data_IF_897682332595
#
_entry.id   IF_897682332595
#
_cell.length_a   1.000
_cell.length_b   1.000
_cell.length_c   1.000
_cell.angle_alpha   90.00
_cell.angle_beta   90.00
_cell.angle_gamma   90.00
#
_symmetry.space_group_name_H-M   'P 1'
#
loop_
_entity.id
_entity.type
_entity.pdbx_description
1 polymer ?
#
# COMPACT_ATOMS: atom_id res chain seq x y z
N UNK A 1 27.92 -5.70 -2.43
CA UNK A 1 26.69 -6.16 -3.15
C UNK A 1 26.22 -7.71 -3.12
N UNK A 2 27.32 -8.12 -2.58
CA UNK A 2 27.23 -9.80 -2.13
C UNK A 2 26.51 -10.13 -0.92
N UNK A 3 26.99 -9.45 0.29
CA UNK A 3 25.69 -9.20 1.42
C UNK A 3 24.62 -9.00 1.37
N UNK A 4 23.95 -8.22 0.43
CA UNK A 4 22.82 -7.81 0.26
C UNK A 4 22.25 -9.03 -0.09
N UNK A 5 22.66 -10.01 -1.41
CA UNK A 5 22.01 -11.25 -2.30
C UNK A 5 21.83 -11.74 -1.34
N UNK A 6 22.93 -12.07 -0.23
CA UNK A 6 22.63 -13.44 0.93
C UNK A 6 21.34 -12.91 1.65
N UNK A 7 21.47 -11.89 2.06
CA UNK A 7 20.39 -11.79 2.93
C UNK A 7 19.09 -12.10 2.57
N UNK A 8 19.30 -11.56 0.70
CA UNK A 8 17.37 -11.68 0.29
C UNK A 8 17.47 -13.13 0.02
N UNK A 9 18.30 -13.69 0.00
CA UNK A 9 18.45 -15.41 -0.56
C UNK A 9 18.24 -16.38 0.75
N UNK A 10 18.78 -15.65 1.78
CA UNK A 10 18.56 -16.40 3.41
C UNK A 10 17.12 -16.09 3.34
N UNK A 11 16.14 -14.55 3.79
CA UNK A 11 15.04 -14.51 3.26
C UNK A 11 13.85 -15.91 2.97
N UNK A 12 14.31 -15.67 1.40
CA UNK A 12 13.59 -16.74 0.75
C UNK A 12 13.69 -18.07 0.95
N UNK A 13 14.87 -18.33 1.54
CA UNK A 13 14.71 -19.51 1.89
C UNK A 13 14.41 -20.33 3.21
N UNK A 14 14.31 -19.16 3.75
CA UNK A 14 13.51 -19.32 5.52
C UNK A 14 11.85 -19.15 5.12
N UNK A 15 11.76 -18.40 4.40
CA UNK A 15 10.34 -18.43 3.91
C UNK A 15 9.44 -19.55 3.26
N UNK A 16 10.82 -20.20 2.16
CA UNK A 16 10.26 -21.48 1.58
C UNK A 16 9.84 -22.65 2.83
N UNK A 17 10.79 -22.41 3.19
CA UNK A 17 11.04 -23.80 4.75
C UNK A 17 9.97 -23.37 5.43
N UNK A 18 9.30 -22.60 5.78
CA UNK A 18 8.41 -22.44 6.77
C UNK A 18 7.33 -22.72 5.85
N UNK A 19 7.02 -22.38 4.37
CA UNK A 19 6.10 -22.64 3.44
C UNK A 19 5.62 -23.87 3.43
N UNK A 20 6.87 -24.31 3.44
CA UNK A 20 6.94 -26.43 2.79
C UNK A 20 6.87 -26.87 4.52
N UNK A 21 6.65 -26.24 5.56
CA UNK A 21 6.40 -26.85 6.56
C UNK A 21 4.80 -26.82 7.48
N UNK A 22 4.72 -25.35 6.64
CA UNK A 22 3.23 -25.44 7.10
C UNK A 22 2.05 -25.94 5.73
N UNK A 23 1.97 -26.40 4.58
CA UNK A 23 1.99 -27.34 3.48
C UNK A 23 1.71 -28.74 4.11
N UNK A 24 2.71 -29.12 4.80
CA UNK A 24 2.82 -30.54 5.39
C UNK A 24 1.64 -31.07 6.41
N UNK A 25 1.15 -30.01 7.21
CA UNK A 25 0.36 -29.61 7.96
C UNK A 25 -0.71 -29.75 7.83
N UNK A 26 -1.23 -28.88 6.25
CA UNK A 26 -3.04 -28.98 5.61
C UNK A 26 -2.89 -29.99 4.70
N UNK A 27 -2.54 -31.11 4.60
CA UNK A 27 -2.25 -32.63 4.07
C UNK A 27 -3.35 -33.27 4.80
N UNK A 28 -3.43 -33.06 6.15
CA UNK A 28 -4.34 -34.27 7.16
C UNK A 28 -6.08 -33.16 7.02
N UNK A 29 -6.11 -32.15 6.42
CA UNK A 29 -7.27 -31.66 6.33
C UNK A 29 -8.41 -32.40 5.20
N UNK A 30 -9.88 -32.55 5.19
CA UNK A 30 -10.21 -33.27 3.88
C UNK A 30 -10.22 -32.71 2.47
N UNK A 31 -10.88 -33.56 1.69
CA UNK A 31 -10.29 -32.72 0.52
C UNK A 31 -11.77 -31.98 0.18
N UNK A 32 -10.95 -30.97 0.04
CA UNK A 32 -12.56 -29.64 -0.62
C UNK A 32 -13.37 -30.49 -1.33
N UNK A 33 -14.74 -30.19 -0.95
CA UNK A 33 -15.85 -30.77 -2.14
C UNK A 33 -15.58 -30.22 -3.35
N UNK A 34 -15.56 -30.45 -4.66
CA UNK A 34 -15.19 -30.13 -5.55
C UNK A 34 -16.34 -29.32 -5.60
N UNK A 35 -15.83 -27.64 -5.57
CA UNK A 35 -16.91 -26.67 -6.15
C UNK A 35 -16.67 -26.38 -7.38
N UNK A 36 -17.62 -26.61 -7.92
CA UNK A 36 -18.29 -26.28 -9.23
C UNK A 36 -17.24 -25.18 -9.97
N UNK A 37 -16.31 -25.75 -11.09
CA UNK A 37 -15.68 -24.97 -11.98
C UNK A 37 -16.16 -23.88 -12.37
N UNK A 38 -16.32 -23.06 -11.93
CA UNK A 38 -17.06 -21.33 -12.28
C UNK A 38 -15.83 -20.99 -13.13
N UNK A 39 -16.17 -20.24 -14.38
CA UNK A 39 -15.47 -19.86 -15.09
C UNK A 39 -14.88 -18.55 -14.68
N UNK A 40 -13.52 -19.00 -14.54
CA UNK A 40 -12.60 -17.58 -14.48
C UNK A 40 -13.59 -16.19 -14.77
N UNK A 41 -13.69 -15.75 -15.90
CA UNK A 41 -14.37 -14.78 -16.17
C UNK A 41 -15.49 -14.68 -15.18
N UNK A 42 -16.52 -15.42 -14.87
CA UNK A 42 -17.84 -15.48 -14.44
C UNK A 42 -17.50 -15.10 -12.39
N UNK A 43 -16.61 -15.34 -12.50
CA UNK A 43 -15.20 -15.00 -10.90
C UNK A 43 -14.79 -13.58 -10.85
N UNK A 44 -14.42 -13.28 -12.13
CA UNK A 44 -13.83 -12.03 -11.71
C UNK A 44 -15.18 -10.63 -12.17
N UNK A 45 -15.99 -11.14 -13.04
CA UNK A 45 -17.38 -10.40 -12.85
C UNK A 45 -17.90 -10.27 -11.91
N UNK A 46 -18.46 -11.09 -11.33
CA UNK A 46 -18.69 -11.44 -9.99
C UNK A 46 -18.17 -10.08 -8.62
N UNK A 47 -16.92 -10.32 -9.19
CA UNK A 47 -15.68 -9.82 -8.07
C UNK A 47 -16.03 -8.29 -8.38
N UNK A 48 -16.21 -7.91 -9.62
CA UNK A 48 -16.17 -6.42 -10.41
C UNK A 48 -17.54 -6.24 -9.88
N UNK A 49 -18.31 -6.83 -9.93
CA UNK A 49 -20.07 -6.19 -9.72
C UNK A 49 -20.23 -6.20 -8.12
N UNK A 50 -19.16 -6.99 -7.07
CA UNK A 50 -19.57 -6.97 -6.11
C UNK A 50 -19.66 -5.96 -5.79
N UNK A 51 -17.93 -5.47 -5.90
CA UNK A 51 -17.42 -4.02 -5.73
C UNK A 51 -17.65 -2.99 -6.25
N UNK A 52 -18.31 -2.47 -7.68
CA UNK A 52 -19.32 -1.66 -7.96
C UNK A 52 -20.74 -1.39 -7.18
N UNK A 53 -20.99 -2.53 -6.31
CA UNK A 53 -22.14 -2.29 -5.67
C UNK A 53 -21.69 -2.24 -4.50
N UNK A 54 -20.98 -2.14 -3.91
CA UNK A 54 -20.32 -1.84 -2.32
C UNK A 54 -19.52 -0.47 -2.52
N UNK A 55 -20.07 0.99 -2.69
CA UNK A 55 -19.98 1.84 -2.56
C UNK A 55 -18.54 2.52 -2.32
N UNK A 56 -17.86 2.01 -0.37
CA UNK A 56 -17.07 2.20 0.15
C UNK A 56 -15.75 1.32 -0.36
N UNK A 57 -15.97 0.38 -0.98
CA UNK A 57 -15.10 -0.83 -1.25
C UNK A 57 -14.35 -0.38 -2.76
N UNK A 58 -15.46 0.25 -3.86
CA UNK A 58 -14.91 1.11 -5.01
C UNK A 58 -14.43 2.05 -4.87
N UNK A 59 -14.95 2.81 -3.86
CA UNK A 59 -14.04 4.42 -3.62
C UNK A 59 -12.82 4.05 -2.86
N UNK A 60 -12.35 2.86 -2.18
CA UNK A 60 -11.18 2.38 -1.82
C UNK A 60 -9.88 2.03 -2.58
N UNK A 61 -10.67 1.01 -3.51
CA UNK A 61 -10.05 0.61 -4.40
C UNK A 61 -9.20 1.47 -5.65
N UNK A 62 -10.26 2.95 -5.83
CA UNK A 62 -10.26 3.91 -6.91
C UNK A 62 -9.18 4.72 -6.21
N UNK A 63 -9.16 4.72 -4.87
CA UNK A 63 -8.27 5.42 -3.95
C UNK A 63 -6.59 4.75 -4.16
N UNK A 64 -6.81 3.92 -3.32
CA UNK A 64 -5.15 2.82 -3.80
C UNK A 64 -4.39 2.85 -4.60
N UNK A 65 -5.68 2.85 -6.19
CA UNK A 65 -4.90 2.99 -7.57
C UNK A 65 -4.30 3.93 -7.77
N UNK A 66 -4.73 4.81 -7.70
CA UNK A 66 -4.71 6.37 -7.80
C UNK A 66 -3.30 6.45 -6.80
N UNK A 67 -3.27 6.29 -5.44
CA UNK A 67 -1.90 6.32 -4.48
C UNK A 67 -0.92 5.57 -5.56
N UNK A 68 -1.09 4.53 -5.79
CA UNK A 68 -0.05 3.72 -6.76
C UNK A 68 0.88 4.11 -7.36
N UNK A 69 0.03 4.85 -8.00
CA UNK A 69 0.13 5.62 -9.40
C UNK A 69 0.87 7.11 -9.29
N UNK A 70 0.43 7.77 -8.30
CA UNK A 70 1.20 8.71 -7.47
C UNK A 70 2.15 9.14 -7.29
N UNK A 71 2.39 8.12 -6.36
CA UNK A 71 3.70 7.91 -5.57
C UNK A 71 5.00 6.57 -5.74
N UNK A 72 4.40 5.93 -6.60
CA UNK A 72 5.43 4.60 -6.78
C UNK A 72 6.56 5.38 -7.43
N UNK A 73 6.44 6.06 -8.86
CA UNK A 73 7.24 6.30 -9.29
C UNK A 73 8.26 7.60 -9.02
N UNK A 74 7.65 8.31 -8.24
CA UNK A 74 8.67 9.25 -7.45
C UNK A 74 9.39 8.60 -6.40
N UNK A 75 8.79 7.43 -5.55
CA UNK A 75 9.72 6.86 -5.14
C UNK A 75 11.18 5.99 -5.13
N UNK A 76 10.52 4.84 -6.35
CA UNK A 76 10.84 3.86 -6.76
C UNK A 76 12.51 4.88 -8.13
N UNK A 77 11.82 5.83 -8.72
CA UNK A 77 12.48 6.41 -10.00
C UNK A 77 13.12 7.58 -9.28
N UNK A 78 12.47 8.91 -9.43
CA UNK A 78 12.61 10.02 -8.56
C UNK A 78 13.58 10.07 -7.60
N UNK A 79 13.41 9.19 -6.91
CA UNK A 79 14.49 9.96 -5.31
C UNK A 79 15.88 9.40 -5.62
N UNK A 80 16.18 8.31 -6.15
CA UNK A 80 17.65 7.77 -6.66
C UNK A 80 17.90 9.26 -7.47
N UNK A 81 17.61 9.77 -8.42
CA UNK A 81 18.02 11.02 -9.36
C UNK A 81 18.42 12.35 -8.20
N UNK A 82 16.80 12.17 -7.21
CA UNK A 82 17.35 13.34 -5.95
C UNK A 82 18.46 13.24 -5.02
N UNK A 83 18.60 11.83 -4.63
CA UNK A 83 19.85 11.88 -3.98
C UNK A 83 21.13 11.80 -4.38
N UNK A 84 21.25 12.00 -6.02
CA UNK A 84 22.51 12.07 -6.62
C UNK A 84 22.62 13.68 -6.64
N UNK A 85 21.66 14.63 -6.83
CA UNK A 85 21.88 15.82 -6.84
C UNK A 85 22.38 16.90 -6.08
N UNK A 86 22.15 15.76 -4.55
CA UNK A 86 22.23 16.46 -3.53
C UNK A 86 23.23 15.95 -2.08
N UNK A 87 23.81 14.81 -2.81
CA UNK A 87 24.70 14.19 -1.47
C UNK A 87 26.06 13.31 -2.59
N UNK A 88 26.93 13.71 -1.82
CA UNK A 88 27.95 12.72 -2.46
C UNK A 88 28.04 11.41 -2.25
N UNK A 89 27.53 10.64 -1.41
CA UNK A 89 27.32 9.43 -1.72
C UNK A 89 25.74 8.75 -1.58
N UNK A 90 25.22 9.50 -3.04
CA UNK A 90 24.13 9.28 -3.31
C UNK A 90 23.30 7.74 -3.33
N UNK A 91 23.93 6.59 -3.64
CA UNK A 91 23.99 4.82 -3.36
C UNK A 91 23.81 5.07 -1.99
N UNK A 92 24.45 5.11 -0.77
CA UNK A 92 23.96 4.95 0.10
C UNK A 92 22.87 5.78 1.09
N UNK A 93 22.80 7.17 0.25
CA UNK A 93 22.05 7.85 1.06
C UNK A 93 20.10 7.73 0.68
N UNK A 94 20.27 6.60 -0.91
CA UNK A 94 19.28 5.98 -1.13
C UNK A 94 19.17 4.89 -0.34
N UNK A 95 20.34 4.04 -0.09
CA UNK A 95 19.72 2.45 1.04
C UNK A 95 19.29 3.11 1.99
N UNK A 96 19.86 3.98 2.97
CA UNK A 96 18.90 4.40 4.21
C UNK A 96 17.85 5.33 3.90
N UNK A 97 17.03 6.06 2.64
CA UNK A 97 16.29 6.71 2.54
C UNK A 97 14.84 5.19 2.72
N UNK A 98 15.37 4.54 2.48
CA UNK A 98 14.38 3.01 1.86
C UNK A 98 14.20 2.49 3.10
N UNK A 99 15.49 2.38 3.73
CA UNK A 99 15.41 1.86 5.16
C UNK A 99 14.37 2.33 5.99
N UNK A 100 14.91 3.79 6.04
CA UNK A 100 13.90 4.63 7.16
C UNK A 100 12.44 3.94 6.62
N UNK A 101 11.80 4.10 5.58
CA UNK A 101 10.32 3.82 5.19
C UNK A 101 10.26 2.52 5.47
N UNK A 102 10.80 1.45 5.20
CA UNK A 102 10.84 -0.01 4.83
C UNK A 102 10.74 -0.01 7.67
N UNK A 103 11.29 0.20 7.71
CA UNK A 103 11.76 0.72 9.27
C UNK A 103 10.05 0.89 9.51
N UNK A 104 9.92 2.41 9.40
CA UNK A 104 8.48 3.30 9.64
C UNK A 104 7.34 1.72 9.20
N UNK A 105 7.53 1.24 7.76
CA UNK A 105 6.35 0.47 7.58
C UNK A 105 6.03 -0.45 8.54
N UNK A 106 6.93 -0.97 8.85
CA UNK A 106 7.27 -2.46 10.09
C UNK A 106 6.87 -1.98 11.22
N UNK A 107 7.13 -0.63 11.94
CA UNK A 107 6.46 0.00 13.15
C UNK A 107 5.24 0.62 13.45
N UNK A 108 4.69 0.73 11.94
CA UNK A 108 3.17 1.64 11.48
C UNK A 108 2.39 0.01 11.81
N UNK A 109 3.19 -0.94 10.76
CA UNK A 109 1.94 -1.98 11.22
C UNK A 109 1.92 -2.96 12.66
N UNK A 110 3.50 -2.52 13.15
CA UNK A 110 3.32 -3.51 14.94
C UNK A 110 1.87 -2.58 15.68
N UNK A 111 2.21 -1.10 15.10
CA UNK A 111 1.09 -0.73 16.19
C UNK A 111 0.31 -0.79 16.14
N UNK A 112 -0.35 -0.83 15.04
CA UNK A 112 -1.85 -0.58 15.00
C UNK A 112 -1.51 -2.31 15.06
N UNK A 113 -1.72 -3.29 14.74
CA UNK A 113 -1.65 -5.01 15.42
C UNK A 113 -2.12 -4.83 16.52
N UNK A 114 -1.14 -4.25 17.46
CA UNK A 114 -1.71 -4.31 18.79
C UNK A 114 -2.72 -3.39 19.42
N UNK A 115 -3.39 -2.47 18.50
CA UNK A 115 -4.25 -1.61 19.10
C UNK A 115 -5.69 -2.51 18.43
N UNK A 116 -6.72 -1.71 19.14
CA UNK A 116 -8.01 -2.04 18.63
C UNK A 116 -8.33 -1.34 17.73
N UNK A 117 -9.27 -0.93 16.85
CA UNK A 117 -9.51 -0.13 15.90
C UNK A 117 -10.49 0.25 15.88
N UNK A 118 -10.74 1.86 15.92
CA UNK A 118 -11.37 2.78 16.30
C UNK A 118 -12.70 2.53 15.37
N UNK A 119 -13.80 3.13 16.36
CA UNK A 119 -14.93 3.03 15.26
C UNK A 119 -14.79 3.95 14.00
N UNK A 120 -14.14 4.32 13.58
CA UNK A 120 -13.96 5.54 12.70
C UNK A 120 -12.58 4.60 11.78
N UNK A 121 -13.25 3.41 11.66
CA UNK A 121 -11.45 2.87 10.97
C UNK A 121 -11.44 3.13 9.81
N UNK A 122 -12.71 3.07 8.25
CA UNK A 122 -12.23 3.57 6.70
C UNK A 122 -11.56 4.93 6.78
N UNK A 123 -12.08 5.56 7.99
CA UNK A 123 -11.73 7.47 8.11
C UNK A 123 -10.05 7.06 8.47
N UNK A 124 -9.94 6.31 9.76
CA UNK A 124 -8.68 6.57 9.91
C UNK A 124 -7.67 5.72 8.68
N UNK A 125 -7.64 4.45 7.96
CA UNK A 125 -6.96 4.02 7.48
C UNK A 125 -7.27 5.09 5.39
N UNK A 126 -8.04 5.47 5.50
CA UNK A 126 -8.04 6.18 4.34
C UNK A 126 -7.45 7.53 4.66
N UNK A 127 -7.07 8.17 6.17
CA UNK A 127 -6.39 9.56 6.64
C UNK A 127 -5.05 9.06 7.19
N UNK A 128 -4.86 7.61 7.32
CA UNK A 128 -3.24 7.59 7.15
C UNK A 128 -2.60 7.21 6.14
N UNK A 129 -3.62 6.90 4.80
CA UNK A 129 -2.58 6.12 3.47
C UNK A 129 -3.01 8.09 2.78
N UNK A 130 -3.69 9.04 2.49
CA UNK A 130 -3.97 9.93 2.03
C UNK A 130 -2.77 10.93 2.82
N UNK A 131 -3.35 11.57 3.99
CA UNK A 131 -2.65 12.04 4.70
C UNK A 131 -1.05 12.02 5.15
N UNK A 132 -1.08 10.79 5.37
CA UNK A 132 0.72 10.31 5.74
C UNK A 132 1.23 10.16 4.39
N UNK A 133 1.10 10.81 3.29
CA UNK A 133 1.68 11.40 2.19
C UNK A 133 2.24 12.65 2.24
N UNK A 134 1.75 13.26 2.64
CA UNK A 134 2.02 14.89 3.23
C UNK A 134 3.29 15.27 3.10
N UNK A 135 4.49 14.52 4.18
CA UNK A 135 5.57 14.31 4.48
C UNK A 135 6.13 14.09 3.45
N UNK A 136 6.13 14.42 2.14
CA UNK A 136 6.57 13.82 0.68
C UNK A 136 6.78 15.30 0.51
N UNK A 137 6.30 16.37 0.93
CA UNK A 137 6.46 17.28 0.29
C UNK A 137 7.91 18.09 0.80
N UNK A 138 8.06 17.85 1.76
CA UNK A 138 9.28 18.04 2.86
C UNK A 138 10.49 17.23 1.69
N UNK A 139 10.27 15.91 1.06
CA UNK A 139 11.20 15.46 0.20
C UNK A 139 11.54 16.38 -1.27
N UNK A 140 10.96 17.14 -1.60
CA UNK A 140 10.71 18.01 -2.65
C UNK A 140 11.54 19.18 -2.24
N UNK A 141 11.52 20.06 -0.90
CA UNK A 141 11.52 21.27 -0.36
C UNK A 141 13.42 20.60 0.04
N UNK A 142 13.54 20.47 1.08
CA UNK A 142 14.81 20.01 2.00
C UNK A 142 15.93 19.61 0.84
N UNK A 143 17.27 19.84 1.59
CA UNK A 143 18.64 19.68 1.80
C UNK A 143 19.37 18.98 2.67
N UNK A 144 18.26 18.88 3.34
CA UNK A 144 18.79 18.21 4.73
C UNK A 144 18.39 16.26 4.91
N UNK A 145 19.17 15.14 4.69
CA UNK A 145 19.11 14.12 5.05
C UNK A 145 18.28 13.56 6.24
N UNK A 146 18.68 14.16 7.51
CA UNK A 146 17.63 13.84 8.61
C UNK A 146 15.81 13.99 8.75
N UNK A 147 15.76 15.53 7.77
CA UNK A 147 14.41 15.50 7.16
C UNK A 147 14.07 14.61 6.05
N UNK A 148 14.85 14.04 5.25
CA UNK A 148 14.40 13.18 4.21
C UNK A 148 14.27 11.92 5.27
N UNK A 149 15.09 11.42 5.95
CA UNK A 149 15.05 9.95 6.89
C UNK A 149 13.68 9.97 7.43
N UNK A 150 13.51 10.90 8.35
CA UNK A 150 12.38 11.27 8.88
C UNK A 150 11.10 11.28 8.10
N UNK A 151 11.19 11.95 7.07
CA UNK A 151 9.91 12.41 5.84
C UNK A 151 9.55 10.66 5.41
N UNK A 152 10.45 9.69 5.55
CA UNK A 152 10.45 8.80 4.38
C UNK A 152 9.93 7.51 5.71
N UNK A 153 10.25 7.37 6.99
CA UNK A 153 9.96 7.02 7.93
C UNK A 153 8.43 7.04 8.06
N UNK A 154 8.00 8.56 8.43
CA UNK A 154 6.80 8.79 8.90
C UNK A 154 5.61 8.13 7.35
N UNK A 155 6.18 8.36 6.78
CA UNK A 155 5.34 7.93 5.06
C UNK A 155 5.32 6.09 5.34
N UNK A 156 6.77 5.79 5.49
CA UNK A 156 6.48 4.19 5.81
C UNK A 156 5.67 4.07 6.61
N UNK A 157 5.98 4.33 7.95
CA UNK A 157 4.55 4.01 9.11
C UNK A 157 2.89 4.14 8.75
N UNK A 158 2.76 5.18 8.34
CA UNK A 158 1.61 5.38 8.15
C UNK A 158 0.97 4.11 6.77
N UNK A 159 1.88 3.91 5.85
CA UNK A 159 1.62 3.03 4.59
C UNK A 159 1.45 1.72 5.42
N UNK A 160 1.98 1.23 6.03
CA UNK A 160 2.12 -0.10 6.65
C UNK A 160 1.01 -0.05 8.05
N UNK A 161 1.10 1.15 8.62
CA UNK A 161 -0.67 0.72 9.41
C UNK A 161 -1.64 0.85 8.65
N UNK A 162 -2.17 1.60 7.43
CA UNK A 162 -3.02 1.53 6.45
C UNK A 162 -3.27 0.22 5.83
N UNK A 163 -1.85 -0.48 5.73
CA UNK A 163 -2.08 -1.78 5.05
C UNK A 163 -2.17 -2.92 5.77
N UNK A 164 -2.64 -2.89 7.20
CA UNK A 164 -2.92 -3.95 8.32
C UNK A 164 -4.42 -3.41 8.70
N UNK A 165 -4.72 -2.51 8.88
CA UNK A 165 -6.60 -2.04 8.79
C UNK A 165 -6.94 -2.60 7.06
N UNK A 166 -6.40 -2.12 6.37
CA UNK A 166 -6.76 -2.57 5.18
C UNK A 166 -7.60 -4.34 4.93
N UNK A 167 -6.15 -5.04 5.54
CA UNK A 167 -6.79 -6.34 5.42
C UNK A 167 -7.56 -6.88 6.23
N UNK A 168 -7.36 -5.95 7.36
CA UNK A 168 -8.11 -6.83 8.52
C UNK A 168 -9.93 -6.10 8.15
N UNK A 169 -10.53 -5.46 7.62
CA UNK A 169 -11.51 -4.71 7.02
C UNK A 169 -11.91 -5.58 5.87
N UNK A 170 -11.24 -5.92 4.79
CA UNK A 170 -11.33 -7.32 3.99
C UNK A 170 -11.91 -8.25 4.59
N UNK A 171 -11.16 -9.20 5.36
CA UNK A 171 -11.58 -9.86 6.59
C UNK A 171 -13.21 -9.50 7.29
N UNK A 172 -13.12 -8.71 7.60
CA UNK A 172 -14.13 -8.14 8.28
C UNK A 172 -15.29 -7.85 7.99
N UNK A 173 -15.69 -7.34 6.70
CA UNK A 173 -16.69 -6.44 6.06
C UNK A 173 -17.03 -7.19 4.59
N UNK A 174 -16.11 -7.95 4.30
CA UNK A 174 -16.30 -8.55 2.86
C UNK A 174 -17.16 -10.28 3.10
N UNK A 175 -18.19 -10.54 2.68
CA UNK A 175 -18.31 -12.13 2.65
C UNK A 175 -17.41 -13.11 2.26
N UNK A 176 -16.91 -13.85 3.22
CA UNK A 176 -16.27 -14.72 2.90
C UNK A 176 -16.48 -15.40 1.53
N UNK A 177 -17.37 -15.66 1.14
CA UNK A 177 -17.69 -16.16 -0.62
C UNK A 177 -17.00 -15.18 -1.70
N UNK A 178 -16.78 -13.78 -1.14
CA UNK A 178 -15.98 -13.08 -1.88
C UNK A 178 -15.12 -12.53 -1.91
N UNK A 179 -14.30 -12.80 -0.50
CA UNK A 179 -13.05 -12.41 -0.04
C UNK A 179 -11.68 -12.58 -1.58
N UNK A 180 -11.91 -13.70 -1.88
CA UNK A 180 -10.69 -14.09 -2.84
C UNK A 180 -10.88 -13.52 -4.32
N UNK A 181 -12.00 -13.24 -4.13
CA UNK A 181 -12.65 -12.58 -5.49
C UNK A 181 -12.07 -11.12 -5.64
N UNK A 182 -12.67 -10.85 -4.48
CA UNK A 182 -11.85 -9.55 -4.07
C UNK A 182 -10.78 -8.51 -3.80
N UNK A 183 -9.70 -9.67 -3.04
CA UNK A 183 -8.76 -9.73 -2.92
C UNK A 183 -7.88 -9.44 -4.29
N UNK A 184 -8.36 -10.40 -4.94
CA UNK A 184 -7.33 -10.97 -6.39
C UNK A 184 -7.74 -9.43 -7.17
N UNK A 185 -8.77 -9.05 -7.22
CA UNK A 185 -9.26 -7.70 -8.10
C UNK A 185 -7.99 -6.36 -7.30
N UNK A 186 -8.32 -6.46 -6.28
CA UNK A 186 -7.27 -5.43 -5.67
C UNK A 186 -6.13 -5.47 -5.80
N UNK A 187 -5.57 -6.53 -5.43
CA UNK A 187 -4.23 -7.02 -6.56
C UNK A 187 -3.73 -6.57 -7.49
N UNK A 188 -4.72 -6.96 -8.20
CA UNK A 188 -4.68 -6.54 -9.60
C UNK A 188 -4.31 -5.35 -10.12
N UNK A 189 -5.32 -4.96 -9.72
CA UNK A 189 -5.79 -3.53 -9.67
C UNK A 189 -4.17 -2.38 -9.16
N UNK A 190 -4.57 -2.57 -8.16
CA UNK A 190 -2.90 -2.15 -7.49
C UNK A 190 -1.53 -2.24 -8.26
N UNK A 191 -1.01 -3.92 -8.83
CA UNK A 191 -0.25 -3.97 -9.53
C UNK A 191 -0.23 -3.13 -10.81
N UNK A 192 -1.15 -3.54 -11.39
CA UNK A 192 -1.27 -2.54 -12.69
C UNK A 192 -1.08 -1.38 -12.84
N UNK A 193 -1.00 -0.65 -11.62
CA UNK A 193 -0.79 0.88 -11.85
C UNK A 193 0.65 0.79 -11.80
N UNK A 194 1.33 0.29 -10.66
CA UNK A 194 2.63 0.57 -9.87
C UNK A 194 3.57 0.46 -11.17
N UNK A 195 4.05 -0.38 -12.68
CA UNK A 195 4.82 0.17 -13.50
C UNK A 195 4.16 1.04 -14.12
N UNK A 196 3.16 1.23 -14.44
CA UNK A 196 2.48 2.88 -15.00
C UNK A 196 2.91 4.12 -14.43
N UNK A 197 3.47 4.01 -13.02
CA UNK A 197 3.73 4.97 -12.54
C UNK A 197 5.24 5.19 -12.09
N UNK A 198 6.30 4.07 -12.43
CA UNK A 198 7.56 3.36 -12.83
C UNK A 198 7.58 3.88 -14.16
N UNK A 199 6.79 3.85 -15.25
CA UNK A 199 7.55 4.48 -16.50
C UNK A 199 7.21 5.41 -16.74
N UNK A 200 5.94 6.19 -16.28
CA UNK A 200 5.41 7.80 -16.51
C UNK A 200 6.47 8.32 -15.78
N UNK A 201 7.14 8.18 -14.52
CA UNK A 201 7.77 8.89 -13.63
C UNK A 201 9.20 9.90 -14.61
N UNK A 202 10.28 8.67 -15.01
CA UNK A 202 11.33 9.31 -16.33
C UNK A 202 10.88 10.54 -17.18
N UNK A 203 9.84 10.28 -17.86
CA UNK A 203 9.63 11.15 -19.41
C UNK A 203 9.05 12.28 -18.54
N UNK A 204 8.04 12.53 -16.93
CA UNK A 204 7.79 13.20 -16.29
C UNK A 204 8.37 14.20 -15.86
N UNK A 205 9.58 13.66 -15.18
CA UNK A 205 11.52 14.72 -15.05
C UNK A 205 11.78 15.26 -15.58
N UNK A 206 11.37 15.07 -17.17
CA UNK A 206 11.97 16.21 -18.15
C UNK A 206 11.08 17.28 -18.74
N UNK A 207 10.37 16.97 -18.01
CA UNK A 207 9.60 18.83 -18.27
C UNK A 207 9.01 18.79 -16.84
N UNK A 208 8.37 18.49 -15.62
CA UNK A 208 8.53 18.93 -14.24
C UNK A 208 9.66 18.94 -13.67
N UNK A 209 10.40 19.37 -12.88
CA UNK A 209 11.34 19.89 -11.75
C UNK A 209 10.97 18.58 -10.82
N UNK A 210 11.71 17.36 -10.55
CA UNK A 210 11.56 16.29 -9.45
C UNK A 210 11.27 16.82 -8.09
N UNK A 211 11.03 18.16 -7.50
CA UNK A 211 10.78 19.04 -6.20
C UNK A 211 9.18 18.90 -6.75
N UNK A 212 8.47 19.26 -7.59
CA UNK A 212 7.04 19.94 -7.58
C UNK A 212 6.67 18.63 -7.83
N UNK A 213 7.55 17.33 -8.67
CA UNK A 213 6.53 15.83 -8.37
C UNK A 213 6.07 15.15 -7.43
N UNK A 214 7.49 15.44 -6.22
CA UNK A 214 7.31 15.40 -4.92
C UNK A 214 5.98 16.01 -4.04
N UNK A 215 6.22 17.23 -4.07
CA UNK A 215 5.15 18.40 -3.77
C UNK A 215 3.91 17.63 -4.16
N UNK A 216 3.75 17.10 -5.57
CA UNK A 216 2.47 16.85 -5.91
C UNK A 216 1.93 15.38 -5.20
N UNK A 217 2.91 14.70 -5.57
CA UNK A 217 3.07 13.31 -4.79
C UNK A 217 2.68 13.21 -3.02
N UNK A 218 2.74 14.47 -2.23
CA UNK A 218 2.48 14.29 -1.27
C UNK A 218 1.03 15.11 -1.02
N UNK A 219 0.45 15.68 -1.61
CA UNK A 219 -0.74 16.96 -1.47
C UNK A 219 -1.87 15.45 -2.04
N UNK A 220 -1.63 15.51 -3.49
CA UNK A 220 -2.89 14.77 -4.07
C UNK A 220 -3.28 13.54 -3.69
N UNK A 221 -2.43 12.77 -2.95
CA UNK A 221 -3.45 11.73 -2.17
C UNK A 221 -4.28 12.56 -1.31
N UNK A 222 -3.35 13.24 -0.48
CA UNK A 222 -4.61 13.75 0.60
C UNK A 222 -6.21 14.46 0.31
N UNK A 223 -5.85 14.80 -1.06
CA UNK A 223 -6.84 15.59 -1.41
C UNK A 223 -8.06 14.36 -2.04
N UNK A 224 -7.81 13.58 -2.83
CA UNK A 224 -8.01 12.45 -3.42
C UNK A 224 -8.59 11.37 -1.63
N UNK A 225 -7.88 11.79 -0.98
CA UNK A 225 -8.62 10.53 0.10
C UNK A 225 -9.66 11.04 0.53
N UNK A 226 -9.84 13.04 0.54
CA UNK A 226 -11.04 13.76 1.36
C UNK A 226 -12.23 13.10 0.23
N UNK A 227 -11.78 13.12 -1.17
CA UNK A 227 -12.77 13.04 -2.48
C UNK A 227 -13.38 11.33 -1.77
N UNK A 228 -12.44 10.32 -1.47
CA UNK A 228 -12.83 8.77 -1.74
C UNK A 228 -13.85 8.53 -0.33
N UNK A 229 -13.63 9.60 0.56
CA UNK A 229 -14.12 9.77 2.25
C UNK A 229 -15.61 10.36 2.10
N UNK A 230 -15.35 11.30 0.64
CA UNK A 230 -17.01 11.84 0.67
C UNK A 230 -17.87 10.54 -0.10
N UNK A 231 -17.43 10.69 -1.67
CA UNK A 231 -17.79 9.84 -2.18
C UNK A 231 -18.40 8.31 -1.79
N UNK A 232 -17.33 7.57 -0.83
CA UNK A 232 -17.44 6.25 -0.79
C UNK A 232 -18.73 6.11 0.42
N UNK A 233 -19.16 7.34 1.13
CA UNK A 233 -20.07 7.79 2.18
C UNK A 233 -19.75 6.97 3.47
N UNK A 234 -18.40 6.92 3.83
CA UNK A 234 -17.24 5.76 4.70
C UNK A 234 -18.01 5.91 6.07
N UNK A 235 -17.44 7.21 6.63
CA UNK A 235 -18.78 7.49 7.87
C UNK A 235 -19.88 6.60 8.09
N UNK A 236 -20.65 6.38 6.69
CA UNK A 236 -22.17 5.57 7.03
C UNK A 236 -22.52 4.30 7.17
N UNK A 237 -20.99 4.15 6.33
CA UNK A 237 -20.78 2.34 6.71
C UNK A 237 -19.93 2.11 8.01
N UNK A 238 -19.40 2.82 8.69
CA UNK A 238 -18.64 2.75 9.80
C UNK A 238 -20.07 2.66 11.02
N UNK A 239 -21.04 3.94 10.64
CA UNK A 239 -22.01 4.08 11.82
C UNK A 239 -22.97 2.98 11.63
N UNK A 240 -23.21 2.02 10.71
CA UNK A 240 -24.11 0.85 10.29
C UNK A 240 -23.73 -0.09 10.56
N UNK A 241 -21.84 -0.12 10.78
CA UNK A 241 -21.23 -1.49 11.28
C UNK A 241 -20.23 -0.98 11.88
N UNK A 242 -20.70 -1.25 13.47
CA UNK A 242 -19.36 -0.52 14.47
C UNK A 242 -18.89 -2.02 14.58
N UNK A 243 -17.67 -1.94 14.35
CA UNK A 243 -16.77 -2.86 14.93
C UNK A 243 -16.69 -3.65 16.01
N UNK A 244 -17.27 -4.34 17.02
CA UNK A 244 -17.83 -4.57 18.30
C UNK A 244 -16.04 -5.07 18.39
N UNK A 245 -15.47 -4.44 19.63
CA UNK A 245 -13.81 -4.26 19.83
C UNK A 245 -13.75 -5.28 20.88
#
# INVERSE_FOLDING_TARGET
PAVGAVIVAASYAVAFVITLFLSRREDTAAPATSEERTSVWGDLRAGVRYVARTRWLLWTLIFGSSLALIIQGPIEVLLPFLTRDRFDDAEATFGLLLAAYGIGGAIGSLIVSSLKLPRRYLTLMIGLWGGGTLPLVLIGLANNLIVMLATLFAVGAATGAGVVIWGTLLQRLVPPEMIGRVASLDFFVSIAFMPVSIAIAGPLSLIVPIPAIFIVAGVAPTLLAIVALLAGRMRQVETRQPLDT
#
